data_IF_614084454377
#
_entry.id   IF_614084454377
#
_cell.length_a   1.000
_cell.length_b   1.000
_cell.length_c   1.000
_cell.angle_alpha   90.00
_cell.angle_beta   90.00
_cell.angle_gamma   90.00
#
_symmetry.space_group_name_H-M   'P 1'
#
loop_
_entity.id
_entity.type
_entity.pdbx_description
1 polymer ?
#
# COMPACT_ATOMS: atom_id res chain seq x y z
N UNK A 1 32.69 -60.86 -25.04
CA UNK A 1 31.55 -60.16 -25.26
C UNK A 1 30.79 -59.53 -23.98
N UNK A 2 31.86 -59.33 -22.36
CA UNK A 2 31.14 -59.14 -21.43
C UNK A 2 31.44 -57.28 -21.11
N UNK A 3 32.95 -56.84 -21.72
CA UNK A 3 33.13 -55.34 -21.75
C UNK A 3 32.19 -54.15 -22.12
N UNK A 4 30.79 -54.17 -23.45
CA UNK A 4 30.10 -53.83 -23.97
C UNK A 4 28.88 -53.28 -23.36
N UNK A 5 28.60 -54.32 -22.37
CA UNK A 5 27.14 -54.40 -21.55
C UNK A 5 27.44 -53.24 -20.27
N UNK A 6 28.87 -53.40 -19.85
CA UNK A 6 28.95 -52.63 -18.75
C UNK A 6 29.16 -51.18 -18.79
N UNK A 7 29.72 -50.61 -20.06
CA UNK A 7 29.67 -49.16 -20.42
C UNK A 7 28.39 -48.46 -20.52
N UNK A 8 27.44 -49.58 -21.08
CA UNK A 8 25.99 -48.80 -21.38
C UNK A 8 25.26 -48.47 -20.24
N UNK A 9 25.67 -49.58 -19.36
CA UNK A 9 24.77 -49.83 -17.99
C UNK A 9 25.31 -48.14 -17.09
N UNK A 10 26.85 -47.91 -17.20
CA UNK A 10 27.17 -46.90 -16.67
C UNK A 10 26.85 -45.70 -17.04
N UNK A 11 27.00 -45.34 -18.50
CA UNK A 11 25.90 -44.54 -19.45
C UNK A 11 24.73 -43.91 -18.85
N UNK A 12 23.60 -44.92 -18.55
CA UNK A 12 22.14 -44.75 -18.05
C UNK A 12 22.33 -44.08 -16.80
N UNK A 13 23.44 -45.02 -15.71
CA UNK A 13 22.79 -44.36 -14.24
C UNK A 13 23.70 -42.75 -14.27
N UNK A 14 24.41 -42.41 -15.06
CA UNK A 14 25.16 -40.81 -15.18
C UNK A 14 23.79 -40.07 -16.14
N UNK A 15 23.25 -40.56 -17.20
CA UNK A 15 22.24 -39.60 -17.48
C UNK A 15 20.61 -39.24 -16.55
N UNK A 16 20.31 -40.63 -15.58
CA UNK A 16 19.68 -40.68 -14.80
C UNK A 16 19.66 -39.34 -13.48
N UNK A 17 21.04 -39.49 -12.93
CA UNK A 17 21.71 -38.98 -12.19
C UNK A 17 21.58 -37.31 -12.33
N UNK A 18 22.04 -36.86 -13.85
CA UNK A 18 21.80 -35.69 -14.42
C UNK A 18 20.59 -35.14 -14.69
N UNK A 19 19.64 -36.12 -14.84
CA UNK A 19 18.20 -35.63 -15.17
C UNK A 19 17.40 -35.40 -13.74
N UNK A 20 17.81 -35.57 -12.28
CA UNK A 20 17.67 -35.77 -10.93
C UNK A 20 18.04 -33.92 -10.27
N UNK A 21 19.40 -33.30 -10.77
CA UNK A 21 19.40 -31.98 -10.70
C UNK A 21 18.32 -31.40 -11.62
N UNK A 22 17.24 -31.47 -11.87
CA UNK A 22 16.03 -30.14 -11.83
C UNK A 22 16.03 -29.01 -10.59
N UNK A 23 16.77 -28.36 -10.59
CA UNK A 23 17.49 -27.44 -9.52
C UNK A 23 15.64 -26.53 -9.39
N UNK A 24 15.35 -27.09 -7.87
CA UNK A 24 14.46 -26.20 -7.11
C UNK A 24 14.95 -25.21 -7.31
N UNK A 25 14.06 -23.96 -8.43
CA UNK A 25 14.12 -22.85 -8.35
C UNK A 25 14.16 -22.29 -7.35
N UNK A 26 15.00 -22.08 -6.41
CA UNK A 26 14.31 -20.72 -5.15
C UNK A 26 13.43 -19.93 -5.43
N UNK A 27 12.42 -19.77 -4.81
CA UNK A 27 11.76 -19.12 -4.85
C UNK A 27 12.01 -17.72 -4.48
N UNK A 28 12.12 -16.63 -5.49
CA UNK A 28 12.75 -15.02 -5.08
C UNK A 28 12.12 -14.64 -4.22
N UNK A 29 12.76 -14.04 -2.76
CA UNK A 29 12.23 -13.14 -2.03
C UNK A 29 11.74 -11.77 -1.99
N UNK A 30 10.93 -11.54 -1.47
CA UNK A 30 10.00 -10.18 -1.94
C UNK A 30 9.55 -9.67 -0.36
N UNK A 31 10.34 -8.54 -0.14
CA UNK A 31 9.79 -7.83 0.98
C UNK A 31 8.88 -6.62 0.45
N UNK A 32 7.54 -6.90 0.88
CA UNK A 32 6.43 -5.92 0.10
C UNK A 32 5.72 -5.53 1.34
N UNK A 33 5.83 -3.87 1.64
CA UNK A 33 5.29 -3.10 3.04
C UNK A 33 3.59 -2.52 2.26
N UNK A 34 2.68 -2.64 3.23
CA UNK A 34 1.29 -1.97 2.64
C UNK A 34 1.72 -0.58 3.25
N UNK A 35 1.15 0.37 2.71
CA UNK A 35 1.01 1.67 3.71
C UNK A 35 0.10 2.13 4.57
N UNK A 36 -0.29 1.31 5.27
CA UNK A 36 -1.62 1.36 6.16
C UNK A 36 -1.52 -0.57 6.87
N UNK A 37 -2.19 0.16 7.92
CA UNK A 37 -2.66 -1.03 8.93
C UNK A 37 -3.41 -2.65 8.05
N UNK A 38 -3.22 -3.43 8.57
CA UNK A 38 -4.02 -4.55 8.02
C UNK A 38 -5.78 -4.65 8.02
N UNK A 39 -6.08 -3.95 7.34
CA UNK A 39 -7.75 -3.65 7.21
C UNK A 39 -7.82 -4.27 5.90
N UNK A 40 -9.39 -3.97 6.12
CA UNK A 40 -10.35 -3.96 4.40
C UNK A 40 -9.63 -4.29 3.15
N UNK A 41 -9.02 -3.03 2.96
CA UNK A 41 -8.12 -2.87 1.79
C UNK A 41 -6.73 -3.99 1.22
N UNK A 42 -6.23 -3.98 2.63
CA UNK A 42 -4.91 -5.07 2.50
C UNK A 42 -5.53 -6.32 2.12
N UNK A 43 -6.94 -6.55 1.82
CA UNK A 43 -7.66 -8.02 1.30
C UNK A 43 -6.89 -8.27 -0.06
N UNK A 44 -6.42 -7.08 -1.03
CA UNK A 44 -6.48 -7.29 -2.41
C UNK A 44 -4.76 -7.79 -2.41
N UNK A 45 -3.67 -7.63 -1.67
CA UNK A 45 -2.60 -8.61 -1.41
C UNK A 45 -2.10 -10.00 -0.12
N UNK A 46 -3.33 -10.01 1.02
CA UNK A 46 -3.56 -10.72 1.58
C UNK A 46 -3.99 -11.95 0.47
N UNK A 47 -5.27 -11.96 0.31
CA UNK A 47 -5.57 -12.74 -0.43
C UNK A 47 -4.47 -13.55 -1.61
N UNK A 48 -4.31 -13.12 -2.63
CA UNK A 48 -3.35 -14.03 -2.95
C UNK A 48 -2.22 -14.36 -2.61
N UNK A 49 -1.54 -13.94 -1.27
CA UNK A 49 -0.47 -14.62 -0.46
C UNK A 49 -1.06 -15.68 0.51
N UNK A 50 -2.55 -15.62 0.75
CA UNK A 50 -3.39 -16.57 1.49
C UNK A 50 -3.21 -18.15 0.56
N UNK A 51 -3.91 -17.70 -1.50
CA UNK A 51 -3.79 -18.12 -1.58
C UNK A 51 -2.67 -19.45 -2.38
N UNK A 52 -1.37 -18.75 -2.36
CA UNK A 52 -0.71 -19.30 -2.72
C UNK A 52 -0.23 -18.87 -4.18
N UNK A 53 -0.84 -17.93 -5.14
CA UNK A 53 -0.52 -17.70 -6.12
C UNK A 53 0.71 -16.61 -6.23
N UNK A 54 1.45 -16.08 -5.45
CA UNK A 54 3.04 -15.91 -4.89
C UNK A 54 3.95 -17.32 -5.47
N UNK A 55 3.48 -18.05 -4.45
CA UNK A 55 4.22 -18.90 -4.04
C UNK A 55 4.45 -20.05 -5.92
N UNK A 56 3.19 -20.07 -6.50
CA UNK A 56 2.79 -20.55 -7.83
C UNK A 56 3.63 -19.95 -8.60
N UNK A 57 3.78 -18.71 -8.47
CA UNK A 57 4.31 -17.53 -9.04
C UNK A 57 6.14 -17.75 -8.86
N UNK A 58 6.94 -18.43 -7.74
CA UNK A 58 8.02 -18.83 -7.45
C UNK A 58 9.03 -17.65 -7.30
N UNK A 59 7.58 -16.30 -6.03
CA UNK A 59 8.15 -15.19 -5.17
C UNK A 59 7.64 -16.01 -3.72
N UNK A 60 8.47 -16.06 -3.24
CA UNK A 60 8.75 -16.12 -1.57
C UNK A 60 8.21 -14.30 -0.81
N UNK A 61 7.00 -14.06 -0.78
CA UNK A 61 6.55 -13.15 -0.35
C UNK A 61 5.97 -12.66 1.10
N UNK A 62 6.82 -11.31 1.23
CA UNK A 62 6.58 -11.42 2.81
C UNK A 62 5.72 -10.23 2.93
N UNK A 63 4.54 -9.85 3.54
CA UNK A 63 3.87 -8.49 3.46
C UNK A 63 3.51 -7.94 4.93
N UNK A 64 4.16 -6.90 5.32
CA UNK A 64 4.65 -5.90 6.21
C UNK A 64 3.43 -4.82 6.35
N UNK A 65 2.83 -4.16 7.35
CA UNK A 65 1.62 -3.44 7.81
C UNK A 65 2.75 -2.26 7.76
N UNK A 66 2.18 -0.85 7.03
CA UNK A 66 2.60 0.48 7.03
C UNK A 66 2.24 1.69 8.00
N UNK A 67 2.63 2.50 8.11
CA UNK A 67 1.82 3.97 9.17
C UNK A 67 1.85 4.86 8.30
N UNK A 68 1.41 5.05 6.89
CA UNK A 68 1.67 6.02 5.79
C UNK A 68 2.38 5.87 4.74
N UNK A 69 1.63 5.95 3.25
CA UNK A 69 2.75 6.37 2.44
C UNK A 69 3.89 6.76 2.62
N UNK A 70 4.10 7.92 2.83
CA UNK A 70 5.17 8.29 2.78
C UNK A 70 6.39 8.10 3.86
N UNK A 71 6.20 6.98 4.51
CA UNK A 71 6.63 5.89 5.38
C UNK A 71 7.53 4.91 4.04
N UNK A 72 6.18 4.18 3.73
CA UNK A 72 6.74 3.17 2.63
C UNK A 72 7.28 3.73 1.46
N UNK A 73 7.14 4.63 1.15
CA UNK A 73 8.75 5.41 0.50
C UNK A 73 9.63 5.12 0.54
N UNK A 74 10.15 5.69 1.70
CA UNK A 74 11.52 6.27 2.93
C UNK A 74 11.79 4.62 2.48
N UNK A 75 11.26 3.31 3.14
CA UNK A 75 11.59 2.13 3.42
C UNK A 75 12.13 1.46 1.58
N UNK A 76 11.40 1.82 1.08
CA UNK A 76 11.51 1.02 -0.09
C UNK A 76 12.63 1.69 -0.53
N UNK A 77 13.03 2.96 -0.29
CA UNK A 77 13.98 3.78 -1.14
C UNK A 77 15.50 3.79 -0.45
N UNK A 78 15.62 3.49 0.80
CA UNK A 78 16.65 2.50 1.85
C UNK A 78 16.70 1.21 1.12
N UNK A 79 15.82 0.46 0.94
CA UNK A 79 16.51 -1.09 0.49
C UNK A 79 15.90 -1.93 2.08
N UNK A 80 14.98 -1.16 2.82
CA UNK A 80 14.73 -2.04 3.60
C UNK A 80 13.47 -3.07 2.79
N UNK A 81 12.68 -2.49 2.26
CA UNK A 81 11.81 -3.35 1.72
C UNK A 81 12.40 -3.03 -0.03
N UNK A 82 11.99 -4.29 -0.94
CA UNK A 82 11.51 -4.24 -2.33
C UNK A 82 10.58 -3.34 -2.78
N UNK A 83 9.78 -4.38 -3.25
CA UNK A 83 8.18 -2.95 -3.28
C UNK A 83 7.25 -2.57 -2.43
N UNK A 84 6.38 -2.02 -2.23
CA UNK A 84 5.69 -1.43 -1.66
C UNK A 84 4.02 -0.75 -2.26
N UNK A 85 3.36 -0.21 -1.23
CA UNK A 85 2.15 0.30 -1.23
C UNK A 85 2.25 1.73 -1.18
N UNK A 86 2.35 2.59 -2.49
CA UNK A 86 1.94 3.94 -1.73
C UNK A 86 1.36 4.90 -3.19
N UNK A 87 1.15 6.06 -2.08
CA UNK A 87 0.16 6.94 -2.37
C UNK A 87 0.84 7.66 -3.78
N UNK A 88 0.94 8.03 -5.11
CA UNK A 88 1.68 8.54 -6.18
C UNK A 88 2.07 9.94 -5.65
N UNK A 89 1.54 10.86 -4.73
CA UNK A 89 1.68 12.13 -4.62
C UNK A 89 3.14 12.18 -3.58
N UNK A 90 2.88 11.75 -2.43
CA UNK A 90 3.97 11.06 -1.35
C UNK A 90 4.96 10.52 -2.36
N UNK A 91 5.49 9.46 -3.24
CA UNK A 91 6.12 9.19 -4.54
C UNK A 91 7.23 10.48 -4.79
N UNK A 92 6.12 10.99 -5.79
CA UNK A 92 6.25 12.38 -6.46
C UNK A 92 7.02 13.32 -4.85
N UNK A 93 6.60 13.54 -4.24
CA UNK A 93 7.34 14.73 -2.76
C UNK A 93 8.84 14.10 -2.55
N UNK A 94 8.98 12.92 -2.35
CA UNK A 94 10.22 12.00 -2.36
C UNK A 94 11.29 12.23 -3.19
N UNK A 95 10.48 11.95 -4.49
CA UNK A 95 11.43 12.10 -5.62
C UNK A 95 12.13 14.03 -5.78
N UNK A 96 10.94 14.46 -5.54
CA UNK A 96 11.38 16.07 -5.57
C UNK A 96 12.30 16.51 -4.50
N UNK A 97 11.89 16.19 -3.20
CA UNK A 97 12.82 16.38 -1.84
C UNK A 97 14.03 15.93 -1.89
N UNK A 98 14.29 14.91 -2.57
CA UNK A 98 15.69 13.58 -2.39
C UNK A 98 16.09 14.14 -4.21
N UNK A 99 16.48 15.29 -5.30
CA UNK A 99 16.52 15.10 -6.44
C UNK A 99 17.90 14.25 -6.97
N UNK A 100 18.43 14.24 -5.79
CA UNK A 100 20.10 13.05 -5.92
C UNK A 100 20.28 11.95 -5.75
N UNK A 101 19.21 11.34 -4.95
CA UNK A 101 19.05 10.22 -4.23
C UNK A 101 19.19 8.91 -5.12
N UNK A 102 19.96 8.37 -5.17
CA UNK A 102 20.48 7.06 -6.16
C UNK A 102 18.86 6.00 -6.42
N UNK A 103 18.74 6.02 -5.17
CA UNK A 103 17.73 4.81 -4.97
C UNK A 103 15.79 4.72 -5.14
N UNK A 104 15.67 6.13 -5.97
CA UNK A 104 14.27 6.43 -5.75
C UNK A 104 13.60 5.33 -6.31
N UNK A 105 12.24 5.18 -5.61
CA UNK A 105 11.62 4.43 -5.81
C UNK A 105 10.81 4.46 -7.07
N UNK A 106 10.08 3.50 -7.90
CA UNK A 106 9.58 3.93 -9.44
C UNK A 106 8.02 3.23 -9.26
N UNK A 107 6.94 3.81 -9.68
CA UNK A 107 5.49 3.11 -9.45
C UNK A 107 5.72 2.27 -11.00
N UNK A 108 4.92 1.10 -10.78
CA UNK A 108 4.74 -0.06 -11.72
C UNK A 108 3.38 -0.78 -11.82
N UNK A 109 2.49 -0.05 -11.23
CA UNK A 109 1.03 -0.34 -11.36
C UNK A 109 0.09 0.51 -10.27
N UNK A 110 -0.54 1.43 -10.99
CA UNK A 110 -1.74 1.97 -10.01
C UNK A 110 -2.58 1.03 -9.52
N UNK A 111 -3.11 1.47 -8.35
CA UNK A 111 -3.89 0.53 -7.58
C UNK A 111 -5.26 1.79 -7.55
N UNK A 112 -5.54 2.63 -7.50
CA UNK A 112 -6.15 3.19 -7.37
C UNK A 112 -5.94 4.53 -8.08
N UNK A 113 -6.94 4.40 -9.38
CA UNK A 113 -6.90 6.14 -10.54
C UNK A 113 -6.93 7.27 -9.73
N UNK A 114 -7.78 7.59 -8.88
CA UNK A 114 -7.76 8.77 -8.05
C UNK A 114 -7.88 8.60 -5.93
N UNK A 115 -7.32 9.86 -5.75
CA UNK A 115 -7.11 9.93 -4.90
C UNK A 115 -8.09 9.37 -3.55
N UNK A 116 -8.44 8.63 -2.74
CA UNK A 116 -9.74 8.12 -1.62
C UNK A 116 -9.62 9.37 -0.49
N UNK A 117 -8.08 10.11 -0.26
CA UNK A 117 -7.81 11.22 0.72
C UNK A 117 -9.26 12.34 0.84
N UNK A 118 -9.41 12.24 2.48
CA UNK A 118 -10.62 13.52 2.57
C UNK A 118 -10.26 13.84 3.78
N UNK A 119 -10.63 14.85 3.86
CA UNK A 119 -10.65 15.63 5.24
C UNK A 119 -11.75 15.21 5.82
N UNK A 120 -12.05 14.45 7.07
CA UNK A 120 -13.26 14.42 7.89
C UNK A 120 -13.49 14.92 9.04
N UNK A 121 -14.87 15.28 9.35
CA UNK A 121 -15.07 15.96 10.80
C UNK A 121 -16.07 15.83 10.81
N UNK A 122 -16.40 15.82 12.75
CA UNK A 122 -17.83 15.53 13.00
C UNK A 122 -19.00 16.58 12.61
N UNK A 123 -20.02 16.59 12.76
CA UNK A 123 -21.08 17.60 12.26
C UNK A 123 -21.32 18.43 13.37
N UNK A 124 -20.86 17.49 14.71
CA UNK A 124 -21.10 18.43 16.07
C UNK A 124 -20.08 19.29 16.35
N UNK A 125 -18.73 19.49 15.11
CA UNK A 125 -17.80 20.65 15.45
C UNK A 125 -18.01 22.06 14.89
N UNK A 126 -19.34 21.62 14.26
CA UNK A 126 -19.68 22.92 13.36
C UNK A 126 -19.24 22.89 11.91
N UNK A 127 -18.23 22.46 11.34
CA UNK A 127 -17.37 22.79 10.48
C UNK A 127 -17.85 21.59 9.24
N UNK A 128 -18.61 22.37 8.24
CA UNK A 128 -19.32 22.03 7.19
C UNK A 128 -18.57 22.02 5.75
N UNK A 129 -17.18 23.38 5.62
CA UNK A 129 -17.01 23.61 4.47
C UNK A 129 -15.35 23.24 4.17
N UNK A 130 -14.37 23.15 3.65
CA UNK A 130 -13.18 23.35 3.65
C UNK A 130 -12.27 24.85 4.25
N UNK A 131 -13.31 25.97 4.22
CA UNK A 131 -12.99 27.16 5.24
C UNK A 131 -13.46 27.26 6.41
N UNK A 132 -14.12 26.24 7.07
CA UNK A 132 -14.07 26.18 7.84
C UNK A 132 -13.51 25.41 8.85
N UNK A 133 -12.17 24.96 8.30
CA UNK A 133 -11.07 24.28 8.59
C UNK A 133 -9.56 25.07 9.13
N UNK A 134 -9.76 26.10 8.54
CA UNK A 134 -8.83 27.37 9.33
C UNK A 134 -8.95 28.29 10.37
N UNK A 135 -7.65 27.60 10.80
CA UNK A 135 -7.41 28.26 12.83
C UNK A 135 -7.32 26.57 13.28
N UNK A 136 -8.17 25.23 12.70
CA UNK A 136 -8.66 24.13 13.35
C UNK A 136 -7.51 23.25 13.62
N UNK A 137 -7.33 22.21 14.54
CA UNK A 137 -6.73 21.49 15.15
C UNK A 137 -7.09 20.07 13.93
N UNK A 138 -5.97 19.37 13.42
CA UNK A 138 -5.97 18.36 12.27
C UNK A 138 -5.22 17.78 13.00
N UNK A 139 -5.64 16.20 12.60
CA UNK A 139 -4.99 15.10 12.86
C UNK A 139 -4.58 13.65 12.45
N UNK A 140 -3.14 13.53 12.09
CA UNK A 140 -2.77 12.26 11.28
C UNK A 140 -1.38 11.73 11.26
N UNK A 141 -1.51 10.56 11.01
CA UNK A 141 -0.02 10.06 10.65
C UNK A 141 0.54 11.08 10.40
N UNK A 142 2.25 11.53 10.66
CA UNK A 142 3.03 12.39 9.94
C UNK A 142 3.44 12.02 8.78
N UNK A 143 2.82 10.46 8.19
CA UNK A 143 3.10 10.11 7.01
C UNK A 143 1.85 9.46 6.24
N UNK A 144 0.92 9.81 6.68
CA UNK A 144 -0.47 9.64 6.12
C UNK A 144 -0.44 10.76 4.44
N UNK A 145 -1.14 9.83 3.61
CA UNK A 145 -0.96 10.29 2.50
C UNK A 145 -1.88 11.83 2.72
N UNK A 146 -2.98 11.57 2.93
CA UNK A 146 -4.01 12.78 3.00
C UNK A 146 -3.55 14.04 3.62
N UNK A 147 -2.78 13.92 4.84
CA UNK A 147 -1.88 14.86 5.43
C UNK A 147 -0.93 15.39 4.92
N UNK A 148 -0.03 14.64 3.97
CA UNK A 148 1.20 15.16 2.89
C UNK A 148 0.50 15.82 1.55
N UNK A 149 -0.65 15.37 1.24
CA UNK A 149 -1.18 16.38 0.39
C UNK A 149 -2.00 17.50 0.94
N UNK A 150 -2.46 17.61 1.48
CA UNK A 150 -2.90 18.77 2.64
C UNK A 150 -2.76 20.38 2.12
N UNK A 151 -1.56 20.51 1.80
CA UNK A 151 -0.93 21.98 1.93
C UNK A 151 -1.60 22.24 0.34
N UNK A 152 -2.08 21.45 -0.65
CA UNK A 152 -2.66 21.10 -1.90
C UNK A 152 -4.14 21.70 -1.74
N UNK A 153 -5.13 21.15 -0.56
CA UNK A 153 -5.75 21.24 -0.69
C UNK A 153 -6.52 22.62 0.44
N UNK A 154 -5.56 23.14 1.03
CA UNK A 154 -5.79 24.44 2.11
C UNK A 154 -5.65 25.28 0.69
N UNK A 155 -4.63 25.41 -0.11
CA UNK A 155 -4.54 25.91 -1.24
C UNK A 155 -5.29 26.27 -1.87
N UNK A 156 -6.01 25.35 -2.97
CA UNK A 156 -7.34 25.23 -3.31
C UNK A 156 -8.14 25.86 -3.00
N UNK A 157 -8.36 25.61 -1.62
CA UNK A 157 -9.73 26.39 -0.84
C UNK A 157 -9.77 27.27 0.16
N UNK A 158 -8.58 27.86 0.33
CA UNK A 158 -8.47 29.40 1.27
C UNK A 158 -7.91 28.66 2.42
N UNK A 159 -7.74 27.92 2.77
CA UNK A 159 -7.62 27.38 4.23
C UNK A 159 -6.27 27.93 5.07
N UNK A 160 -6.04 28.70 5.97
CA UNK A 160 -5.16 29.29 6.91
C UNK A 160 -5.09 28.54 7.89
N UNK A 161 -3.93 28.42 8.63
CA UNK A 161 -3.19 28.35 9.98
C UNK A 161 -3.77 26.70 10.90
N UNK A 162 -4.45 26.16 10.03
CA UNK A 162 -4.39 24.82 10.49
C UNK A 162 -3.44 24.32 10.92
N UNK A 163 -3.41 23.51 12.25
CA UNK A 163 -2.67 22.55 13.09
C UNK A 163 -2.15 21.60 13.54
N UNK A 164 -1.22 21.00 12.98
CA UNK A 164 -1.60 19.33 12.93
C UNK A 164 -0.86 18.58 14.18
N UNK A 165 -1.65 17.41 14.91
CA UNK A 165 -1.44 16.84 16.17
C UNK A 165 -0.85 15.66 15.21
N UNK A 166 0.50 15.19 15.32
CA UNK A 166 1.14 13.79 14.90
C UNK A 166 0.29 12.62 16.01
N UNK A 167 -0.41 11.44 15.54
CA UNK A 167 -0.40 10.07 16.05
C UNK A 167 -0.31 9.19 15.30
N UNK A 168 -0.04 7.95 16.09
CA UNK A 168 -0.07 6.53 15.06
C UNK A 168 -1.41 6.27 15.04
N UNK A 169 -1.70 5.67 13.47
CA UNK A 169 -2.76 5.18 13.03
C UNK A 169 -3.67 4.46 13.63
N UNK A 170 -3.64 4.02 14.80
CA UNK A 170 -5.02 3.52 15.72
C UNK A 170 -5.70 4.56 16.43
N UNK A 171 -5.38 5.68 16.56
CA UNK A 171 -5.77 6.49 17.65
C UNK A 171 -6.07 7.77 16.76
N UNK A 172 -6.23 8.05 15.36
CA UNK A 172 -6.39 9.01 14.56
C UNK A 172 -8.39 9.08 14.92
N UNK A 173 -8.92 7.99 14.45
CA UNK A 173 -10.54 8.03 14.77
C UNK A 173 -10.96 8.10 15.89
N UNK A 174 -10.26 7.56 17.03
CA UNK A 174 -10.28 7.88 18.67
C UNK A 174 -10.36 9.56 19.14
N UNK A 175 -9.39 10.25 18.34
CA UNK A 175 -8.59 11.44 18.52
C UNK A 175 -9.88 12.59 18.50
N UNK A 176 -10.47 11.81 17.09
CA UNK A 176 -11.44 12.87 16.05
C UNK A 176 -13.02 12.61 17.50
N UNK A 177 -13.35 11.38 17.95
CA UNK A 177 -14.14 11.26 18.29
C UNK A 177 -14.26 11.24 19.59
N UNK A 178 -12.96 11.64 20.57
CA UNK A 178 -12.84 12.41 22.06
C UNK A 178 -13.05 14.17 21.85
N UNK A 179 -12.74 13.91 20.50
CA UNK A 179 -12.55 15.64 20.01
C UNK A 179 -11.37 16.39 21.02
N UNK A 180 -10.37 15.36 20.81
CA UNK A 180 -8.92 15.78 20.95
C UNK A 180 -8.23 16.70 19.58
N UNK A 181 -8.95 16.38 18.19
CA UNK A 181 -8.51 17.28 17.10
C UNK A 181 -9.79 17.78 16.58
N UNK A 182 -9.92 18.58 15.83
CA UNK A 182 -11.63 18.97 15.09
C UNK A 182 -11.76 18.36 14.03
N UNK A 183 -10.57 18.10 12.79
CA UNK A 183 -10.66 16.79 11.83
C UNK A 183 -9.81 16.28 11.59
N UNK A 184 -9.93 14.93 11.00
CA UNK A 184 -8.83 14.01 10.63
C UNK A 184 -8.62 14.27 8.99
N UNK A 185 -7.12 13.62 8.59
CA UNK A 185 -6.92 13.22 7.34
C UNK A 185 -7.05 11.52 6.96
N UNK A 186 -7.36 10.96 5.88
CA UNK A 186 -7.44 9.95 6.13
C UNK A 186 -8.47 9.40 4.25
N UNK A 187 -7.91 8.00 4.26
CA UNK A 187 -8.86 7.64 3.48
C UNK A 187 -10.42 7.30 3.32
N UNK A 188 -11.14 7.90 2.63
CA UNK A 188 -12.36 8.29 3.07
C UNK A 188 -12.99 6.41 3.39
N UNK A 189 -13.20 5.50 2.84
CA UNK A 189 -13.50 4.38 2.92
C UNK A 189 -13.18 3.60 4.82
N UNK A 190 -11.26 3.46 4.94
CA UNK A 190 -11.22 3.00 6.33
C UNK A 190 -11.53 4.14 7.16
N UNK A 191 -11.46 5.10 6.99
CA UNK A 191 -12.01 6.07 8.04
C UNK A 191 -13.30 6.14 8.82
N UNK A 192 -14.20 6.05 7.46
CA UNK A 192 -15.12 5.89 7.57
C UNK A 192 -16.09 4.53 8.62
N UNK A 193 -15.62 3.38 7.74
CA UNK A 193 -15.74 2.26 8.87
C UNK A 193 -15.19 2.41 9.87
N UNK A 194 -13.72 2.55 10.40
CA UNK A 194 -13.21 2.80 11.66
C UNK A 194 -14.20 3.88 12.67
N UNK A 195 -14.80 4.82 11.84
CA UNK A 195 -15.70 5.90 13.03
C UNK A 195 -16.83 4.95 13.62
N UNK A 196 -17.59 4.48 12.27
CA UNK A 196 -18.44 3.63 12.81
C UNK A 196 -18.24 2.51 13.54
N UNK A 197 -17.64 1.78 13.90
CA UNK A 197 -16.86 0.82 14.99
C UNK A 197 -16.52 1.66 15.43
N UNK A 198 -16.47 3.03 16.40
CA UNK A 198 -16.37 3.56 17.47
C UNK A 198 -18.10 4.35 17.43
N UNK A 199 -19.17 3.76 17.01
CA UNK A 199 -20.34 4.47 17.18
C UNK A 199 -20.65 5.39 16.32
N UNK A 200 -19.66 6.22 15.71
CA UNK A 200 -20.41 7.23 14.96
C UNK A 200 -21.01 7.24 13.98
N UNK A 201 -22.41 7.26 13.48
CA UNK A 201 -22.83 6.98 12.42
C UNK A 201 -21.77 7.78 11.00
N UNK A 202 -22.27 7.15 9.60
CA UNK A 202 -21.80 7.68 8.64
C UNK A 202 -22.53 9.35 8.28
N UNK A 203 -23.63 9.08 8.37
CA UNK A 203 -24.62 10.58 8.46
C UNK A 203 -24.13 11.68 9.35
N UNK A 204 -23.31 11.55 10.96
CA UNK A 204 -22.84 12.18 11.73
C UNK A 204 -21.70 12.97 11.50
N UNK A 205 -21.36 12.57 10.35
CA UNK A 205 -19.67 12.28 9.75
C UNK A 205 -20.12 13.35 8.42
N UNK A 206 -18.80 14.43 8.61
CA UNK A 206 -18.90 15.55 7.48
C UNK A 206 -17.46 14.59 6.57
N UNK A 207 -17.65 14.71 5.47
CA UNK A 207 -16.42 14.20 4.52
C UNK A 207 -16.26 15.16 3.02
N UNK A 208 -15.15 15.59 3.14
CA UNK A 208 -15.07 16.45 2.08
C UNK A 208 -13.35 15.56 1.36
N UNK A 209 -13.87 15.04 0.43
CA UNK A 209 -13.13 14.41 -0.61
C UNK A 209 -12.24 15.55 -1.41
N UNK A 210 -10.62 15.18 -1.49
CA UNK A 210 -10.03 16.07 -2.20
C UNK A 210 -10.82 16.32 -3.52
N UNK A 211 -10.78 15.16 -4.66
CA UNK A 211 -10.79 15.39 -5.98
C UNK A 211 -12.30 16.42 -6.21
N UNK A 212 -13.41 16.42 -5.14
CA UNK A 212 -13.94 17.37 -5.30
C UNK A 212 -13.86 18.87 -4.60
N UNK A 213 -12.97 19.28 -4.04
CA UNK A 213 -12.62 20.31 -3.71
C UNK A 213 -10.90 20.59 -4.13
N UNK A 214 -10.96 20.34 -5.79
CA UNK A 214 -9.94 20.95 -6.43
C UNK A 214 -8.57 20.37 -6.27
N UNK A 215 -8.53 18.82 -5.55
CA UNK A 215 -7.04 18.57 -5.83
C UNK A 215 -7.53 16.52 -6.34
N UNK A 216 -7.02 17.04 -7.55
CA UNK A 216 -6.99 15.95 -8.71
C UNK A 216 -5.72 15.20 -8.42
N UNK A 217 -5.67 14.46 -7.93
CA UNK A 217 -4.44 13.59 -7.53
C UNK A 217 -4.49 11.66 -7.95
N UNK A 218 -3.97 11.26 -8.54
CA UNK A 218 -3.70 9.93 -8.81
C UNK A 218 -3.90 9.46 -7.13
N UNK A 219 -4.26 8.41 -6.54
CA UNK A 219 -3.81 7.41 -5.15
C UNK A 219 -2.94 6.73 -5.19
N UNK A 220 -3.21 5.52 -4.79
CA UNK A 220 -1.73 4.43 -4.51
C UNK A 220 -1.39 3.72 -5.74
N UNK A 221 -0.60 3.67 -6.07
CA UNK A 221 0.35 2.79 -6.91
C UNK A 221 1.13 1.64 -6.24
N UNK A 222 1.72 0.41 -6.82
CA UNK A 222 2.86 -0.20 -6.35
C UNK A 222 3.94 0.12 -6.89
N UNK A 223 4.98 0.47 -5.73
CA UNK A 223 6.50 0.86 -6.39
C UNK A 223 7.61 0.10 -6.12
N UNK A 224 8.50 0.32 -6.65
CA UNK A 224 9.66 -0.98 -6.58
C UNK A 224 11.17 -0.05 -6.33
N UNK A 225 11.96 -0.50 -6.09
CA UNK A 225 12.94 -0.30 -5.75
C UNK A 225 13.97 -0.30 -6.98
N UNK A 226 14.48 0.41 -7.43
CA UNK A 226 15.39 0.38 -8.71
C UNK A 226 16.51 -0.82 -8.58
N UNK A 227 17.12 -1.13 -7.45
CA UNK A 227 17.54 -2.51 -7.46
C UNK A 227 16.82 -3.71 -7.82
N UNK A 228 15.62 -3.87 -7.60
CA UNK A 228 14.84 -4.92 -7.94
C UNK A 228 14.79 -4.83 -9.15
N UNK A 229 13.97 -3.49 -9.74
CA UNK A 229 13.35 -3.48 -11.14
C UNK A 229 15.43 -3.95 -12.32
N UNK A 230 16.10 -2.95 -11.89
CA UNK A 230 17.63 -3.49 -12.33
C UNK A 230 17.54 -5.14 -12.45
N UNK A 231 17.88 -5.64 -11.56
CA UNK A 231 18.10 -6.67 -10.96
C UNK A 231 17.23 -7.98 -11.88
N UNK A 232 15.75 -7.89 -11.17
CA UNK A 232 14.90 -8.78 -11.48
C UNK A 232 13.26 -8.40 -12.06
N UNK A 233 13.54 -8.07 -13.09
CA UNK A 233 12.49 -7.14 -13.52
C UNK A 233 10.73 -8.50 -13.89
N UNK A 234 11.26 -9.47 -14.05
CA UNK A 234 10.65 -10.44 -14.01
C UNK A 234 9.69 -11.07 -12.74
N UNK A 235 10.32 -11.17 -11.81
CA UNK A 235 9.79 -10.77 -10.47
C UNK A 235 8.84 -9.97 -10.13
N UNK A 236 9.20 -8.91 -10.65
CA UNK A 236 7.93 -7.81 -10.18
C UNK A 236 6.68 -7.82 -11.26
N UNK A 237 7.42 -8.67 -13.00
CA UNK A 237 6.31 -8.75 -13.95
C UNK A 237 4.88 -10.15 -13.09
N UNK A 238 5.75 -11.20 -12.57
CA UNK A 238 5.43 -12.13 -11.90
C UNK A 238 4.47 -11.74 -10.45
N UNK A 239 4.98 -11.12 -9.79
CA UNK A 239 4.48 -10.06 -8.60
C UNK A 239 2.88 -9.72 -8.93
N UNK A 240 2.92 -8.92 -10.08
CA UNK A 240 2.20 -7.88 -10.35
C UNK A 240 0.92 -9.21 -11.37
N UNK A 241 1.31 -9.54 -11.77
CA UNK A 241 0.50 -10.59 -12.50
C UNK A 241 -0.71 -11.87 -11.17
N UNK A 242 0.15 -12.08 -10.21
CA UNK A 242 -0.17 -12.81 -9.28
C UNK A 242 -0.88 -11.85 -8.30
N UNK A 243 -1.05 -10.38 -8.26
CA UNK A 243 -1.50 -9.33 -7.33
C UNK A 243 -2.85 -9.37 -8.42
N UNK A 244 -2.86 -8.95 -9.52
CA UNK A 244 -4.22 -8.55 -10.51
C UNK A 244 -4.79 -10.06 -10.41
N UNK A 245 -4.55 -11.26 -10.07
CA UNK A 245 -5.55 -12.48 -10.31
C UNK A 245 -5.80 -12.70 -9.10
N UNK A 246 -5.34 -12.23 -7.70
CA UNK A 246 -5.95 -12.16 -6.51
C UNK A 246 -6.83 -10.70 -6.14
N UNK A 247 -6.75 -9.52 -7.01
CA UNK A 247 -7.70 -8.39 -6.84
C UNK A 247 -8.98 -8.52 -7.76
N UNK A 248 -9.08 -9.46 -9.26
CA UNK A 248 -9.89 -10.29 -9.37
C UNK A 248 -10.98 -10.61 -8.91
N UNK A 249 -10.10 -11.86 -8.09
CA UNK A 249 -11.30 -12.44 -6.95
C UNK A 249 -11.65 -11.90 -5.44
N UNK A 250 -11.04 -11.00 -5.24
CA UNK A 250 -11.65 -10.01 -4.16
C UNK A 250 -12.67 -9.04 -4.57
N UNK A 251 -12.34 -8.55 -6.02
CA UNK A 251 -13.92 -8.06 -6.58
C UNK A 251 -14.94 -9.16 -7.26
N UNK A 252 -14.57 -10.13 -7.08
CA UNK A 252 -15.75 -11.20 -7.65
C UNK A 252 -16.62 -11.93 -6.23
N UNK A 253 -15.86 -11.81 -5.17
CA UNK A 253 -16.68 -12.36 -3.95
C UNK A 253 -15.46 -11.15 -2.22
N UNK A 254 -16.01 -10.61 -2.44
CA UNK A 254 -15.49 -9.44 -1.51
C UNK A 254 -15.33 -10.36 0.12
N UNK A 255 -16.72 -10.18 0.92
CA UNK A 255 -16.53 -11.21 2.02
C UNK A 255 -15.37 -12.44 1.78
N UNK A 256 -14.88 -13.14 0.79
CA UNK A 256 -13.83 -14.17 0.93
C UNK A 256 -12.69 -13.74 1.13
N UNK A 257 -12.45 -12.73 0.46
CA UNK A 257 -11.59 -11.43 0.44
C UNK A 257 -10.98 -11.03 1.71
N UNK A 258 -11.70 -10.54 2.55
CA UNK A 258 -11.67 -10.16 4.06
C UNK A 258 -11.40 -11.13 4.74
N UNK A 259 -11.91 -12.56 4.52
CA UNK A 259 -11.47 -13.66 5.32
C UNK A 259 -9.73 -13.55 5.29
N UNK A 260 -8.94 -13.57 4.36
CA UNK A 260 -7.14 -13.32 4.80
C UNK A 260 -6.71 -12.11 5.32
N UNK A 261 -7.87 -11.44 5.78
CA UNK A 261 -7.71 -10.33 6.83
C UNK A 261 -7.50 -10.45 8.13
N UNK A 262 -8.41 -11.30 8.68
CA UNK A 262 -8.59 -11.96 9.66
C UNK A 262 -7.49 -12.85 10.75
#
# INVERSE_FOLDING_TARGET
>A
MKKRSFLKTTAITLAALAAGMAQAQTATPIKFQLDWRFEGPSALFLTPAAKGYFKDAKLDVTIDAGNGSGGTVTRVASGAYDMGLADLAALMEFHANNPDAPNKPVAVMMVYNDTPASVMALKKSGIKTPADLSGKKLGAPVFDAGRRAFPIFAKANGVTGAQWTAMDPPLRETMLVRGDVDAITGFTFTSLLNLEARGVKAEDVVVMPYPEHGVRLYGNAIIVSPKLLKENPAAIKAFLKAFAQGVKEVLAQPDKGIEAVK
#
